data_IF_174289575846
#
_entry.id   IF_174289575846
#
_cell.length_a   1.000
_cell.length_b   1.000
_cell.length_c   1.000
_cell.angle_alpha   90.00
_cell.angle_beta   90.00
_cell.angle_gamma   90.00
#
_symmetry.space_group_name_H-M   'P 1'
#
loop_
_entity.id
_entity.type
_entity.pdbx_description
1 polymer ?
#
# COMPACT_ATOMS: atom_id res chain seq x y z
N UNK A 1 4.43 -3.37 21.22
CA UNK A 1 5.48 -3.12 20.16
C UNK A 1 5.20 -4.72 19.06
N UNK A 2 4.32 -3.89 18.07
CA UNK A 2 4.07 -5.26 17.43
C UNK A 2 5.00 -5.26 16.04
N UNK A 3 5.75 -6.13 15.62
CA UNK A 3 6.46 -5.93 14.68
C UNK A 3 6.08 -5.12 13.14
N UNK A 4 5.06 -4.93 13.02
CA UNK A 4 4.16 -4.46 11.45
C UNK A 4 5.02 -2.80 11.48
N UNK A 5 4.80 -2.04 12.77
CA UNK A 5 5.25 -0.99 12.73
C UNK A 5 7.14 -0.72 12.40
N UNK A 6 8.00 -2.00 12.10
CA UNK A 6 9.20 -1.33 11.31
C UNK A 6 9.77 -1.51 9.92
N UNK A 7 8.63 -1.82 9.23
CA UNK A 7 8.27 -2.20 7.49
C UNK A 7 7.60 -0.68 6.98
N UNK A 8 6.58 -0.12 7.82
CA UNK A 8 5.74 0.72 7.71
C UNK A 8 6.58 1.97 6.78
N UNK A 9 5.45 2.38 5.49
CA UNK A 9 5.87 3.42 4.65
C UNK A 9 4.94 4.41 4.59
N UNK A 10 5.01 5.52 4.18
CA UNK A 10 4.58 6.53 3.86
C UNK A 10 4.90 7.12 2.52
N UNK A 11 4.09 7.22 1.59
CA UNK A 11 3.85 7.91 0.39
C UNK A 11 2.99 9.20 -0.38
N UNK A 12 3.30 9.76 -0.96
CA UNK A 12 2.22 10.84 -1.21
C UNK A 12 2.36 10.58 -3.08
N UNK A 13 1.09 10.50 -3.52
CA UNK A 13 0.85 10.73 -4.94
C UNK A 13 0.83 11.87 -5.85
N UNK A 14 1.65 12.33 -6.53
CA UNK A 14 1.37 13.23 -7.47
C UNK A 14 0.20 13.96 -7.73
N UNK A 15 -1.29 12.77 -7.49
CA UNK A 15 -2.34 13.26 -8.10
C UNK A 15 -3.07 12.32 -7.33
N UNK A 16 -4.22 13.15 -6.06
CA UNK A 16 -4.88 11.77 -5.64
C UNK A 16 -5.77 11.11 -6.68
N UNK A 17 -5.91 9.45 -5.62
CA UNK A 17 -5.51 8.34 -6.33
C UNK A 17 -7.30 7.83 -6.18
N UNK A 18 -8.37 6.92 -7.03
CA UNK A 18 -9.27 6.14 -6.24
C UNK A 18 -8.59 4.86 -6.23
N UNK A 19 -7.80 4.69 -5.17
CA UNK A 19 -7.53 3.52 -4.54
C UNK A 19 -8.52 1.99 -5.11
N UNK A 20 -9.59 1.98 -4.24
CA UNK A 20 -10.85 1.11 -4.13
C UNK A 20 -10.87 1.00 -6.40
N UNK A 21 -10.82 1.86 -7.24
CA UNK A 21 -11.36 1.73 -8.41
C UNK A 21 -10.33 0.98 -9.07
N UNK A 22 -9.01 1.37 -9.02
CA UNK A 22 -7.78 0.82 -9.39
C UNK A 22 -7.52 -0.57 -9.12
N UNK A 23 -7.63 -0.65 -7.98
CA UNK A 23 -7.41 -2.16 -7.00
C UNK A 23 -8.51 -3.17 -7.83
N UNK A 24 -10.01 -2.58 -8.05
CA UNK A 24 -11.06 -3.13 -8.68
C UNK A 24 -10.34 -3.82 -10.49
N UNK A 25 -10.14 -2.33 -11.40
CA UNK A 25 -9.93 -2.47 -12.52
C UNK A 25 -8.50 -3.99 -12.62
N UNK A 26 -7.96 -3.46 -12.13
CA UNK A 26 -6.44 -4.62 -12.12
C UNK A 26 -6.40 -5.76 -11.42
N UNK A 27 -8.07 -6.31 -10.84
CA UNK A 27 -8.47 -7.77 -10.19
C UNK A 27 -7.51 -7.84 -9.68
N UNK A 28 -6.64 -6.91 -8.35
CA UNK A 28 -6.29 -6.86 -6.67
C UNK A 28 -7.64 -7.10 -6.04
N UNK A 29 -7.46 -8.41 -5.14
CA UNK A 29 -8.18 -8.75 -4.11
C UNK A 29 -8.33 -7.88 -2.85
N UNK A 30 -9.27 -6.93 -2.07
CA UNK A 30 -8.96 -5.96 -1.45
C UNK A 30 -10.02 -5.58 -0.49
N UNK A 31 -9.93 -5.56 0.95
CA UNK A 31 -11.28 -5.43 1.64
C UNK A 31 -11.34 -4.05 2.29
N UNK A 32 -12.24 -3.52 1.83
CA UNK A 32 -12.55 -2.05 2.45
C UNK A 32 -12.86 -1.86 3.92
N UNK A 33 -12.27 -1.46 4.95
CA UNK A 33 -12.52 -1.63 5.92
C UNK A 33 -13.25 -0.42 6.67
N UNK A 34 -12.86 0.66 6.03
CA UNK A 34 -13.62 2.34 6.41
C UNK A 34 -12.86 3.39 5.29
N UNK A 35 -13.80 4.20 4.93
CA UNK A 35 -13.06 4.78 4.35
C UNK A 35 -11.72 5.65 3.99
N UNK A 36 -11.14 5.66 5.35
CA UNK A 36 -9.67 5.52 5.02
C UNK A 36 -8.55 4.61 4.97
N UNK A 37 -9.10 3.21 5.05
CA UNK A 37 -8.69 2.31 5.45
C UNK A 37 -8.79 1.16 4.77
N UNK A 38 -7.73 0.13 3.98
CA UNK A 38 -8.10 -1.10 3.07
C UNK A 38 -6.86 -2.11 3.69
N UNK A 39 -7.63 -3.00 3.50
CA UNK A 39 -6.55 -4.55 3.20
C UNK A 39 -6.43 -4.91 1.96
N UNK A 40 -5.19 -5.18 1.23
CA UNK A 40 -5.15 -5.40 -0.03
C UNK A 40 -3.81 -6.43 0.04
N UNK A 41 -4.41 -7.94 -0.74
CA UNK A 41 -3.49 -8.87 -1.25
C UNK A 41 -3.09 -8.49 -2.43
N UNK A 42 -1.53 -8.13 -2.02
CA UNK A 42 -0.93 -8.46 -3.26
C UNK A 42 0.43 -8.76 -3.24
N UNK A 43 0.50 -10.00 -4.11
CA UNK A 43 1.91 -10.87 -4.42
C UNK A 43 1.86 -11.64 -3.81
N UNK A 44 0.52 -12.08 -3.10
CA UNK A 44 0.31 -13.02 -2.18
C UNK A 44 0.75 -12.71 -0.64
N UNK A 45 1.32 -11.43 -0.31
CA UNK A 45 1.09 -10.67 1.07
C UNK A 45 0.06 -10.01 1.17
N UNK A 46 0.17 -9.84 2.57
CA UNK A 46 -1.00 -8.96 3.12
C UNK A 46 -0.92 -7.39 3.73
N UNK A 47 -1.04 -6.39 2.81
CA UNK A 47 -1.10 -4.75 3.21
C UNK A 47 -1.82 -4.81 3.62
N UNK A 48 -1.59 -3.56 4.82
CA UNK A 48 -2.52 -2.89 4.95
C UNK A 48 -2.45 -1.17 4.68
N UNK A 49 -3.22 -0.54 3.83
CA UNK A 49 -3.21 0.67 3.53
C UNK A 49 -4.06 1.58 4.16
N UNK A 50 -3.73 2.77 4.84
CA UNK A 50 -3.93 3.68 5.54
C UNK A 50 -3.75 4.99 4.78
N UNK A 51 -5.11 5.91 4.29
CA UNK A 51 -4.96 6.98 3.49
C UNK A 51 -4.86 8.02 5.04
N UNK A 52 -3.60 8.92 4.76
CA UNK A 52 -3.37 9.81 6.15
C UNK A 52 -4.48 11.07 5.97
N UNK A 53 -4.18 11.43 4.26
CA UNK A 53 -5.47 12.70 4.13
C UNK A 53 -6.09 12.54 3.19
N UNK A 54 -7.36 12.60 2.87
CA UNK A 54 -8.65 11.98 2.37
C UNK A 54 -9.60 10.93 2.47
N UNK A 55 -9.83 10.31 1.29
CA UNK A 55 -10.35 8.95 1.33
C UNK A 55 -9.73 8.00 0.45
N UNK A 56 -10.10 6.84 0.92
CA UNK A 56 -9.39 5.50 -0.38
C UNK A 56 -9.64 6.31 -1.81
N UNK A 57 -10.84 6.94 -1.82
CA UNK A 57 -11.66 7.38 -3.64
C UNK A 57 -10.59 8.20 -3.81
N UNK A 58 -10.13 9.18 -2.83
CA UNK A 58 -8.96 10.58 -3.25
C UNK A 58 -8.02 10.60 -2.63
N UNK A 59 -7.11 9.11 -2.57
CA UNK A 59 -6.17 9.21 -1.90
C UNK A 59 -4.71 9.67 -1.99
N UNK A 60 -4.04 11.05 -1.56
CA UNK A 60 -3.43 12.07 -2.07
C UNK A 60 -1.76 11.15 -0.95
N UNK A 61 -2.17 10.66 0.32
CA UNK A 61 -1.30 10.30 1.11
C UNK A 61 -1.80 9.26 1.61
N UNK A 62 -0.70 8.38 1.63
CA UNK A 62 -0.76 6.84 2.31
C UNK A 62 0.15 6.51 3.21
N UNK A 63 -0.12 5.62 4.27
CA UNK A 63 0.73 4.76 4.95
C UNK A 63 0.49 3.22 4.35
N UNK A 64 1.73 2.66 4.34
CA UNK A 64 1.54 1.18 3.82
C UNK A 64 2.75 0.19 4.78
N UNK A 65 1.58 -0.65 5.43
CA UNK A 65 2.36 -1.75 6.02
C UNK A 65 2.47 -3.27 5.76
N UNK A 66 3.23 -3.82 6.02
CA UNK A 66 3.07 -5.85 5.48
C UNK A 66 2.32 -6.08 7.01
N UNK A 67 1.74 -6.66 6.80
CA UNK A 67 0.27 -7.53 7.97
C UNK A 67 0.95 -9.15 7.74
N UNK A 68 1.25 -9.29 6.86
CA UNK A 68 1.36 -10.77 6.17
C UNK A 68 2.27 -10.95 5.15
N UNK A 69 3.92 -10.86 5.32
CA UNK A 69 4.60 -11.24 3.78
C UNK A 69 4.41 -12.62 3.25
N UNK A 70 4.69 -13.12 1.58
CA UNK A 70 4.63 -13.81 0.95
C UNK A 70 5.41 -15.07 1.96
N UNK A 71 5.37 -16.21 1.48
CA UNK A 71 6.08 -17.31 2.49
C UNK A 71 7.27 -17.26 2.13
N UNK A 72 7.79 -16.78 0.73
CA UNK A 72 9.09 -16.96 0.11
C UNK A 72 10.39 -15.10 0.72
N UNK A 73 9.49 -14.66 1.92
CA UNK A 73 9.69 -13.79 2.57
C UNK A 73 10.13 -13.87 3.96
N UNK A 74 11.42 -13.19 4.40
CA UNK A 74 11.55 -13.84 5.92
C UNK A 74 10.81 -12.20 6.51
N UNK A 75 9.71 -12.62 7.80
CA UNK A 75 9.45 -11.48 8.31
C UNK A 75 10.06 -10.52 9.14
N UNK A 76 10.96 -11.29 9.22
CA UNK A 76 11.72 -10.07 10.14
C UNK A 76 13.59 -9.04 9.01
N UNK A 77 13.07 -9.70 7.55
CA UNK A 77 13.73 -8.86 6.82
C UNK A 77 13.13 -7.40 6.19
N UNK A 78 13.70 -6.44 6.84
CA UNK A 78 12.75 -5.33 6.65
C UNK A 78 13.12 -5.00 5.22
N UNK A 79 14.31 -4.85 4.36
CA UNK A 79 14.57 -4.59 3.26
C UNK A 79 13.83 -5.23 2.17
N UNK A 80 13.76 -6.72 2.36
CA UNK A 80 12.55 -7.11 1.83
C UNK A 80 11.14 -6.69 1.82
N UNK A 81 11.09 -6.94 3.31
CA UNK A 81 9.48 -6.36 3.23
C UNK A 81 9.04 -4.51 2.61
N UNK A 82 10.20 -3.53 2.67
CA UNK A 82 9.95 -2.36 2.16
C UNK A 82 10.15 -2.12 0.95
N UNK A 83 10.87 -3.39 0.00
CA UNK A 83 10.78 -3.43 -1.71
C UNK A 83 9.02 -3.90 -1.95
N UNK A 84 8.48 -5.15 -1.04
CA UNK A 84 7.35 -5.24 -1.64
C UNK A 84 6.25 -3.97 -1.71
N UNK A 85 6.67 -3.45 -0.30
CA UNK A 85 5.25 -1.91 -0.47
C UNK A 85 5.85 -0.59 -1.60
N UNK A 86 7.44 -0.58 -1.59
CA UNK A 86 7.88 0.04 -2.96
C UNK A 86 6.89 -0.32 -4.16
N UNK A 87 6.99 -2.16 -4.45
CA UNK A 87 6.79 -2.29 -5.54
C UNK A 87 4.99 -2.25 -6.14
N UNK A 88 4.53 -2.36 -4.63
CA UNK A 88 2.76 -1.76 -5.20
C UNK A 88 2.17 -0.48 -5.03
N UNK A 89 3.19 0.64 -4.56
CA UNK A 89 2.50 1.97 -4.37
C UNK A 89 3.56 2.42 -6.02
N UNK A 90 4.47 1.77 -6.32
CA UNK A 90 4.69 2.32 -7.73
C UNK A 90 4.00 1.79 -8.70
N UNK A 91 3.32 0.24 -8.38
CA UNK A 91 2.43 -0.25 -9.42
C UNK A 91 1.00 0.60 -9.32
N UNK A 92 0.49 0.74 -8.01
CA UNK A 92 -0.62 1.86 -8.20
C UNK A 92 -0.44 3.21 -8.82
N UNK A 93 0.71 3.43 -8.81
CA UNK A 93 0.92 5.02 -9.58
C UNK A 93 1.30 5.33 -11.03
N UNK A 94 1.82 3.69 -11.69
CA UNK A 94 1.61 3.78 -12.80
C UNK A 94 -0.02 3.31 -13.38
N UNK A 95 -0.55 2.65 -12.60
CA UNK A 95 -1.68 2.62 -13.28
C UNK A 95 -2.76 4.01 -13.12
N UNK A 96 -2.57 4.83 -12.15
CA UNK A 96 -3.18 6.07 -11.82
C UNK A 96 -2.75 7.11 -13.14
N UNK A 97 -1.18 6.44 -13.59
CA UNK A 97 -0.82 7.73 -14.48
C UNK A 97 0.23 8.84 -14.16
N UNK A 98 0.04 9.11 -12.76
CA UNK A 98 1.09 9.61 -11.56
C UNK A 98 2.40 9.10 -11.37
N UNK A 99 2.76 10.14 -10.47
CA UNK A 99 4.13 9.94 -9.78
C UNK A 99 3.87 9.46 -8.66
N UNK A 100 4.46 8.79 -7.69
CA UNK A 100 4.83 8.49 -6.53
C UNK A 100 6.18 9.07 -5.55
N UNK A 101 6.02 9.74 -4.86
CA UNK A 101 7.11 9.65 -3.75
C UNK A 101 7.03 9.63 -1.95
N UNK A 102 8.13 8.60 -1.62
CA UNK A 102 8.50 8.38 -0.55
C UNK A 102 8.57 9.17 0.41
N UNK A 103 7.99 9.36 1.88
CA UNK A 103 8.22 10.47 2.65
C UNK A 103 8.85 9.41 4.25
N UNK A 104 9.92 10.44 4.44
CA UNK A 104 10.25 10.32 5.76
C UNK A 104 9.73 10.31 6.98
#
# INVERSE_FOLDING_TARGET
MTGWEASTRRYSFGTAVDLPALLNEHHIEFLDVDDTRAVVIFTEAILNVEVDSGSLDHADVVEVAVFEPPADIDPTDQEALRGLIDEFVDRVATWAGTSVTHRD
#
